data_IF_680541850346
#
_entry.id   IF_680541850346
#
_cell.length_a   1.000
_cell.length_b   1.000
_cell.length_c   1.000
_cell.angle_alpha   90.00
_cell.angle_beta   90.00
_cell.angle_gamma   90.00
#
_symmetry.space_group_name_H-M   'P 1'
#
loop_
_entity.id
_entity.type
_entity.pdbx_description
1 polymer ?
#
# COMPACT_ATOMS: atom_id res chain seq x y z
N UNK A 1 -12.11 17.73 -75.29
CA UNK A 1 -10.83 17.47 -74.95
C UNK A 1 -11.21 16.31 -73.93
N UNK A 2 -10.41 15.40 -74.40
CA UNK A 2 -9.24 14.53 -73.72
C UNK A 2 -8.88 14.61 -72.40
N UNK A 3 -8.53 12.92 -71.78
CA UNK A 3 -7.96 12.28 -72.25
C UNK A 3 -8.25 11.31 -70.87
N UNK A 4 -8.49 9.83 -71.43
CA UNK A 4 -8.76 8.99 -70.34
C UNK A 4 -7.27 8.53 -70.36
N UNK A 5 -6.80 8.02 -68.96
CA UNK A 5 -6.03 6.59 -68.72
C UNK A 5 -4.87 6.74 -66.71
N UNK A 6 -4.56 6.20 -66.01
CA UNK A 6 -5.36 4.51 -66.28
C UNK A 6 -5.39 4.01 -65.19
N UNK A 7 -5.98 2.50 -65.70
CA UNK A 7 -6.06 1.49 -64.53
C UNK A 7 -4.91 1.27 -63.45
N UNK A 8 -5.77 0.23 -62.49
CA UNK A 8 -4.31 -0.27 -61.56
C UNK A 8 -5.58 -0.71 -60.88
N UNK A 9 -5.70 -2.37 -61.09
CA UNK A 9 -6.76 -2.91 -60.05
C UNK A 9 -5.03 -3.41 -59.49
N UNK A 10 -5.62 -4.39 -58.28
CA UNK A 10 -5.08 -4.33 -57.25
C UNK A 10 -5.74 -5.21 -55.57
N UNK A 11 -6.73 -6.02 -55.89
CA UNK A 11 -7.05 -6.76 -54.45
C UNK A 11 -5.50 -7.75 -53.83
N UNK A 12 -5.94 -6.74 -52.33
CA UNK A 12 -5.49 -7.48 -51.43
C UNK A 12 -5.87 -7.30 -49.84
N UNK A 13 -6.20 -8.71 -49.70
CA UNK A 13 -7.23 -8.50 -48.36
C UNK A 13 -5.92 -8.17 -47.34
N UNK A 14 -6.28 -7.06 -46.20
CA UNK A 14 -5.79 -6.71 -45.10
C UNK A 14 -6.47 -7.15 -43.92
N UNK A 15 -6.23 -8.78 -43.37
CA UNK A 15 -6.20 -9.25 -42.25
C UNK A 15 -5.81 -8.13 -41.03
N UNK A 16 -7.10 -8.30 -40.11
CA UNK A 16 -6.75 -7.16 -38.97
C UNK A 16 -5.18 -8.24 -38.08
N UNK A 17 -4.60 -6.90 -38.15
CA UNK A 17 -3.53 -6.68 -37.55
C UNK A 17 -3.20 -6.34 -36.32
N UNK A 18 -3.82 -7.32 -35.00
CA UNK A 18 -3.59 -7.25 -33.74
C UNK A 18 -1.93 -7.01 -33.71
N UNK A 19 -1.69 -6.11 -32.58
CA UNK A 19 0.21 -5.68 -32.90
C UNK A 19 0.74 -7.20 -32.27
N UNK A 20 1.84 -7.77 -33.03
CA UNK A 20 2.21 -8.53 -31.80
C UNK A 20 3.73 -8.08 -31.18
N UNK A 21 2.93 -8.16 -29.86
CA UNK A 21 4.00 -8.41 -28.78
C UNK A 21 4.99 -9.04 -29.04
N UNK A 22 6.41 -8.09 -28.84
CA UNK A 22 7.65 -8.74 -29.25
C UNK A 22 7.86 -9.91 -27.76
N UNK A 23 7.49 -11.02 -28.34
CA UNK A 23 8.49 -12.16 -27.82
C UNK A 23 10.12 -12.30 -27.57
N UNK A 24 10.04 -11.02 -26.70
CA UNK A 24 11.65 -11.05 -26.36
C UNK A 24 12.06 -12.93 -24.92
N UNK A 25 13.10 -13.63 -26.30
CA UNK A 25 13.62 -14.51 -25.68
C UNK A 25 13.85 -14.32 -24.41
N UNK A 26 13.43 -14.44 -23.49
CA UNK A 26 13.60 -15.21 -22.19
C UNK A 26 12.60 -15.10 -21.19
N UNK A 27 11.14 -15.78 -22.05
CA UNK A 27 10.42 -15.82 -21.14
C UNK A 27 9.92 -16.92 -20.47
N UNK A 28 10.93 -17.27 -19.58
CA UNK A 28 10.22 -18.04 -18.42
C UNK A 28 8.99 -17.86 -18.18
N UNK A 29 7.53 -18.40 -18.38
CA UNK A 29 6.00 -18.37 -17.95
C UNK A 29 6.28 -17.23 -16.96
N UNK A 30 5.47 -15.91 -16.46
CA UNK A 30 4.87 -14.83 -15.42
C UNK A 30 4.11 -14.87 -15.92
N UNK A 31 3.26 -15.13 -16.16
CA UNK A 31 1.65 -14.98 -16.03
C UNK A 31 1.52 -14.32 -15.24
N UNK A 32 0.88 -12.78 -14.86
CA UNK A 32 0.56 -12.25 -14.06
C UNK A 32 -0.33 -12.67 -13.43
N UNK A 33 -1.63 -13.00 -13.88
CA UNK A 33 -2.67 -14.20 -13.15
C UNK A 33 -2.60 -15.31 -13.08
N UNK A 34 -1.23 -15.89 -13.13
CA UNK A 34 -1.16 -17.12 -12.27
C UNK A 34 -0.30 -16.91 -10.88
N UNK A 35 0.45 -15.74 -10.97
CA UNK A 35 1.35 -15.32 -9.97
C UNK A 35 0.26 -14.91 -8.77
N UNK A 36 -0.30 -14.37 -9.53
CA UNK A 36 -1.90 -13.84 -8.49
C UNK A 36 -2.51 -15.01 -7.75
N UNK A 37 -2.76 -16.15 -8.75
CA UNK A 37 -3.43 -17.17 -8.03
C UNK A 37 -2.77 -18.13 -6.82
N UNK A 38 -1.30 -17.72 -7.39
CA UNK A 38 -0.38 -18.52 -6.36
C UNK A 38 -0.33 -17.73 -5.16
N UNK A 39 -0.34 -16.49 -5.07
CA UNK A 39 -0.14 -15.85 -3.78
C UNK A 39 -1.79 -15.63 -2.98
N UNK A 40 -2.53 -15.78 -3.89
CA UNK A 40 -3.72 -16.40 -2.97
C UNK A 40 -4.19 -17.67 -2.65
N UNK A 41 -3.90 -18.67 -3.56
CA UNK A 41 -3.41 -20.26 -2.56
C UNK A 41 -2.61 -20.22 -1.31
N UNK A 42 -1.76 -18.86 -1.58
CA UNK A 42 -0.34 -18.81 0.17
C UNK A 42 -0.91 -17.60 0.89
N UNK A 43 -2.45 -17.71 0.58
CA UNK A 43 -3.62 -16.49 1.47
C UNK A 43 -2.32 -14.83 1.65
N UNK A 44 -1.85 -14.75 0.81
CA UNK A 44 -1.21 -13.25 0.93
C UNK A 44 0.03 -13.39 1.64
N UNK A 45 0.86 -14.53 2.05
CA UNK A 45 1.93 -14.23 3.21
C UNK A 45 2.91 -13.29 2.46
N UNK A 46 2.77 -12.16 3.77
CA UNK A 46 3.90 -11.22 3.57
C UNK A 46 5.40 -11.79 2.99
N UNK A 47 5.89 -12.67 3.88
CA UNK A 47 7.46 -13.08 4.30
C UNK A 47 7.51 -14.07 2.97
N UNK A 48 6.38 -14.92 1.79
CA UNK A 48 6.72 -14.82 0.84
C UNK A 48 6.59 -13.88 -0.26
N UNK A 49 6.14 -12.64 0.08
CA UNK A 49 5.95 -12.10 -1.03
C UNK A 49 7.46 -11.28 -1.00
N UNK A 50 7.41 -10.52 0.32
CA UNK A 50 8.94 -9.99 0.21
C UNK A 50 10.70 -11.22 -0.38
N UNK A 51 10.35 -12.62 0.03
CA UNK A 51 11.22 -13.50 -0.71
C UNK A 51 11.08 -13.63 -2.16
N UNK A 52 9.76 -13.77 -2.71
CA UNK A 52 9.84 -13.56 -4.06
C UNK A 52 10.08 -12.17 -5.06
N UNK A 53 9.83 -11.27 -4.16
CA UNK A 53 10.28 -9.76 -4.63
C UNK A 53 11.83 -9.87 -4.64
N UNK A 54 12.66 -10.49 -3.67
CA UNK A 54 14.12 -10.33 -3.59
C UNK A 54 14.70 -11.38 -4.46
N UNK A 55 14.21 -12.07 -5.37
CA UNK A 55 14.54 -13.51 -6.29
C UNK A 55 15.29 -12.83 -7.04
N UNK A 56 14.73 -12.30 -7.89
CA UNK A 56 14.89 -11.09 -9.33
C UNK A 56 14.19 -9.55 -9.51
N UNK A 57 15.06 -9.13 -10.54
CA UNK A 57 14.55 -7.80 -10.88
C UNK A 57 13.44 -7.70 -11.16
N UNK A 58 12.82 -8.95 -12.23
CA UNK A 58 11.56 -9.11 -13.15
C UNK A 58 10.19 -9.40 -11.84
N UNK A 59 10.98 -10.20 -10.86
CA UNK A 59 9.51 -9.85 -9.68
C UNK A 59 9.37 -8.73 -9.01
N UNK A 60 10.61 -8.40 -8.29
CA UNK A 60 10.56 -7.12 -8.04
C UNK A 60 9.93 -5.83 -8.61
N UNK A 61 9.53 -5.93 -9.65
CA UNK A 61 9.50 -5.06 -10.61
C UNK A 61 7.31 -5.33 -10.50
N UNK A 62 7.19 -6.92 -10.65
CA UNK A 62 6.04 -7.01 -10.44
C UNK A 62 5.29 -6.90 -9.35
N UNK A 63 6.20 -6.94 -8.03
CA UNK A 63 5.56 -7.19 -6.69
C UNK A 63 5.54 -5.46 -6.56
N UNK A 64 6.23 -4.52 -6.93
CA UNK A 64 6.35 -2.92 -7.04
C UNK A 64 4.84 -2.70 -7.78
N UNK A 65 4.67 -3.17 -8.67
CA UNK A 65 3.72 -2.57 -9.71
C UNK A 65 2.00 -3.52 -9.15
N UNK A 66 2.21 -4.57 -8.73
CA UNK A 66 0.67 -5.00 -8.59
C UNK A 66 0.60 -5.99 -7.31
N UNK A 67 1.59 -7.17 -7.17
CA UNK A 67 1.51 -7.42 -5.87
C UNK A 67 1.30 -6.84 -4.54
N UNK A 68 2.19 -5.84 -4.30
CA UNK A 68 1.65 -5.15 -2.92
C UNK A 68 0.52 -5.09 -3.06
N UNK A 69 -0.31 -4.50 -3.70
CA UNK A 69 -1.44 -3.56 -3.91
C UNK A 69 -2.62 -4.82 -3.86
N UNK A 70 -2.34 -5.93 -4.50
CA UNK A 70 -3.14 -7.09 -4.36
C UNK A 70 -3.23 -7.82 -2.65
N UNK A 71 -2.04 -7.74 -2.42
CA UNK A 71 -1.94 -8.15 -0.53
C UNK A 71 -2.50 -6.64 0.09
N UNK A 72 -2.15 -5.94 -0.09
CA UNK A 72 -3.57 -4.81 1.02
C UNK A 72 -4.60 -5.16 0.80
N UNK A 73 -5.06 -4.69 -0.89
CA UNK A 73 -6.57 -5.30 -0.59
C UNK A 73 -7.42 -6.47 -0.17
N UNK A 74 -6.52 -7.68 -0.33
CA UNK A 74 -6.85 -9.12 0.31
C UNK A 74 -6.95 -8.56 2.01
N UNK A 75 -5.85 -8.08 2.95
CA UNK A 75 -5.87 -7.96 4.07
C UNK A 75 -6.40 -7.01 5.00
N UNK A 76 -6.85 -6.01 4.14
CA UNK A 76 -7.82 -4.71 4.78
C UNK A 76 -8.96 -4.15 3.82
N UNK A 77 -9.64 -5.05 3.25
CA UNK A 77 -10.80 -4.73 2.51
C UNK A 77 -11.75 -3.50 2.52
N UNK A 78 -11.90 -3.50 4.19
CA UNK A 78 -12.77 -2.57 4.59
C UNK A 78 -12.02 -0.77 4.34
N UNK A 79 -10.69 -1.09 4.90
CA UNK A 79 -10.30 -0.09 5.12
C UNK A 79 -9.83 0.98 3.77
N UNK A 80 -9.23 -0.63 2.67
CA UNK A 80 -8.86 0.18 0.86
C UNK A 80 -10.22 0.66 0.41
N UNK A 81 -11.51 -0.17 0.50
CA UNK A 81 -12.32 0.80 -0.10
C UNK A 81 -12.68 1.91 0.40
N UNK A 82 -12.68 2.07 1.76
CA UNK A 82 -13.03 3.80 1.97
C UNK A 82 -11.86 4.48 1.96
N UNK A 83 -10.16 4.43 1.67
CA UNK A 83 -9.60 5.28 1.43
C UNK A 83 -9.53 5.46 -0.22
N UNK A 84 -9.80 4.52 -1.39
CA UNK A 84 -10.09 4.50 -2.56
C UNK A 84 -11.30 4.99 -2.62
N UNK A 85 -12.31 5.09 -1.85
CA UNK A 85 -13.50 5.86 -2.35
C UNK A 85 -13.65 7.04 -3.38
N UNK A 86 -14.02 7.28 -4.13
CA UNK A 86 -13.85 8.54 -4.78
C UNK A 86 -12.74 9.22 -5.20
N UNK A 87 -11.84 8.41 -5.30
CA UNK A 87 -10.33 8.27 -6.07
C UNK A 87 -10.34 7.85 -7.19
N UNK A 88 -9.53 8.19 -8.11
CA UNK A 88 -9.41 7.40 -9.48
C UNK A 88 -8.01 7.14 -9.04
N UNK A 89 -7.92 5.81 -7.97
CA UNK A 89 -6.59 4.62 -8.48
C UNK A 89 -5.28 5.33 -7.78
N UNK A 90 -4.91 6.12 -8.21
CA UNK A 90 -3.51 6.23 -8.85
C UNK A 90 -2.29 6.50 -7.65
N UNK A 91 -2.66 7.30 -6.86
CA UNK A 91 -1.61 7.57 -5.97
C UNK A 91 -1.54 7.97 -4.28
N UNK A 92 -1.99 6.52 -4.00
CA UNK A 92 -2.08 6.36 -2.09
C UNK A 92 -0.48 7.53 -1.84
N UNK A 93 -0.84 8.30 -1.09
CA UNK A 93 0.77 8.81 -0.58
C UNK A 93 1.58 7.93 -0.21
N UNK A 94 2.32 7.84 -0.97
CA UNK A 94 3.90 7.16 -0.29
C UNK A 94 3.80 5.04 -1.45
N UNK A 95 2.69 5.17 -2.11
CA UNK A 95 2.13 4.23 -2.67
C UNK A 95 1.96 2.75 -1.76
N UNK A 96 1.63 1.59 -2.74
CA UNK A 96 1.24 0.27 -2.14
C UNK A 96 2.22 -0.12 -0.98
N UNK A 97 3.35 0.22 -1.16
CA UNK A 97 4.69 -0.42 -0.52
C UNK A 97 4.87 0.07 0.56
N UNK A 98 4.39 1.45 1.04
CA UNK A 98 4.02 2.01 2.41
C UNK A 98 2.85 1.70 3.13
N UNK A 99 2.02 1.30 2.46
CA UNK A 99 0.82 0.89 3.13
C UNK A 99 1.04 -0.70 3.21
N UNK A 100 1.42 -1.63 2.74
CA UNK A 100 1.95 -2.89 3.17
C UNK A 100 2.85 -3.09 4.50
N UNK A 101 3.75 -1.69 4.57
CA UNK A 101 5.00 -1.37 5.49
C UNK A 101 3.88 -1.35 6.60
N UNK A 102 2.99 -0.48 6.83
CA UNK A 102 1.90 0.17 7.75
C UNK A 102 1.19 -1.64 8.07
N UNK A 103 0.65 -1.95 7.21
CA UNK A 103 -0.18 -2.96 7.53
C UNK A 103 0.71 -4.05 8.79
N UNK A 104 1.97 -4.46 8.15
CA UNK A 104 3.26 -5.94 8.26
C UNK A 104 4.09 -5.18 9.10
N UNK A 105 4.37 -4.28 9.30
CA UNK A 105 5.79 -3.86 10.13
C UNK A 105 5.23 -2.58 11.74
N UNK A 106 5.59 -2.98 12.79
CA UNK A 106 6.12 -2.23 13.85
C UNK A 106 7.31 -1.72 13.81
N UNK A 107 7.14 -0.31 13.64
CA UNK A 107 8.20 0.73 13.86
C UNK A 107 9.47 0.48 15.06
N UNK A 108 8.65 -0.15 15.98
CA UNK A 108 9.74 -0.24 16.99
C UNK A 108 9.62 1.50 17.69
N UNK A 109 9.69 2.08 18.84
CA UNK A 109 10.33 3.31 19.82
C UNK A 109 11.56 2.75 20.05
N UNK A 110 11.69 4.86 20.15
CA UNK A 110 13.27 4.68 20.50
C UNK A 110 12.74 6.24 21.83
N UNK A 111 13.77 6.61 22.21
CA UNK A 111 13.05 7.87 23.46
C UNK A 111 13.02 9.35 22.96
N UNK A 112 12.14 9.60 23.11
CA UNK A 112 12.12 11.03 22.46
C UNK A 112 11.94 12.20 23.59
N UNK A 113 12.16 13.70 23.22
CA UNK A 113 12.32 14.50 24.37
C UNK A 113 10.87 14.54 25.00
N UNK A 114 9.74 13.59 23.99
CA UNK A 114 8.40 13.96 24.85
C UNK A 114 8.03 12.44 25.58
N UNK A 115 9.28 11.44 25.25
CA UNK A 115 8.64 10.61 25.31
C UNK A 115 10.22 9.64 26.09
N UNK A 116 10.01 9.17 27.41
CA UNK A 116 11.32 8.52 27.68
C UNK A 116 11.05 6.88 27.95
N UNK A 117 11.77 5.91 27.38
CA UNK A 117 11.71 4.55 27.66
C UNK A 117 13.13 4.26 28.15
N UNK A 118 12.76 3.23 29.08
CA UNK A 118 13.68 2.66 29.69
C UNK A 118 14.68 1.59 28.67
N UNK A 119 14.12 1.39 27.89
CA UNK A 119 14.68 0.30 26.43
C UNK A 119 14.45 0.92 25.27
N UNK A 120 14.99 1.04 24.15
CA UNK A 120 14.08 1.19 22.58
C UNK A 120 14.07 0.11 21.96
N UNK A 121 12.41 -0.39 21.34
CA UNK A 121 12.21 -1.43 20.94
C UNK A 121 12.82 -1.35 19.48
N UNK A 122 12.68 -2.21 18.67
CA UNK A 122 13.55 -2.31 17.41
C UNK A 122 12.39 -3.07 16.43
N UNK A 123 12.18 -2.63 15.55
CA UNK A 123 11.04 -2.49 14.59
C UNK A 123 11.08 -4.21 13.97
N UNK A 124 9.98 -4.86 13.79
CA UNK A 124 9.79 -6.42 13.69
C UNK A 124 8.19 -6.13 12.48
N UNK A 125 8.24 -7.48 12.34
CA UNK A 125 6.82 -7.83 11.39
C UNK A 125 5.98 -8.39 12.11
N UNK A 126 4.74 -7.85 12.73
CA UNK A 126 3.78 -7.97 13.43
C UNK A 126 2.82 -9.05 12.93
N UNK A 127 2.61 -10.14 13.90
CA UNK A 127 2.02 -11.26 14.00
C UNK A 127 0.42 -11.07 13.06
N UNK A 128 -0.32 -10.07 13.71
CA UNK A 128 -1.73 -10.02 12.75
C UNK A 128 -1.68 -8.15 12.66
N UNK A 129 -2.31 -7.43 11.87
CA UNK A 129 -2.94 -6.66 12.53
C UNK A 129 -4.26 -6.05 12.12
N UNK A 130 -5.05 -5.82 12.48
CA UNK A 130 -6.31 -5.30 12.08
C UNK A 130 -6.65 -3.88 11.95
N UNK A 131 -7.11 -3.18 11.77
CA UNK A 131 -7.00 -1.48 11.57
C UNK A 131 -8.83 -1.64 11.30
N UNK A 132 -9.13 -0.93 12.26
CA UNK A 132 -10.32 -0.45 13.15
C UNK A 132 -10.97 1.00 12.85
N UNK A 133 -11.37 1.53 12.12
CA UNK A 133 -12.36 3.04 12.14
C UNK A 133 -12.78 3.39 13.24
N UNK A 134 -13.58 2.68 13.95
CA UNK A 134 -14.14 2.81 15.38
C UNK A 134 -13.24 3.04 16.31
N UNK A 135 -12.16 2.44 16.26
CA UNK A 135 -10.78 2.50 17.05
C UNK A 135 -10.22 4.06 16.87
N UNK A 136 -9.95 4.27 15.30
CA UNK A 136 -9.43 5.72 15.13
C UNK A 136 -10.32 6.53 15.34
N UNK A 137 -11.56 6.70 15.40
CA UNK A 137 -12.51 7.81 15.90
C UNK A 137 -12.35 7.97 17.39
N UNK A 138 -11.94 6.99 18.29
CA UNK A 138 -11.72 7.44 19.63
C UNK A 138 -10.38 7.89 19.84
N UNK A 139 -9.22 7.82 18.56
CA UNK A 139 -8.18 9.00 18.99
C UNK A 139 -8.52 10.45 18.57
N UNK A 140 -9.22 10.57 17.70
CA UNK A 140 -9.75 11.96 17.33
C UNK A 140 -10.40 12.86 18.18
N UNK A 141 -8.90 13.77 18.62
CA UNK A 141 -10.70 14.95 19.40
C UNK A 141 -11.90 15.07 18.73
N UNK A 142 -12.76 15.75 19.93
CA UNK A 142 -14.09 15.90 19.91
C UNK A 142 -14.22 16.51 18.01
N UNK A 143 -13.73 17.94 17.98
CA UNK A 143 -13.74 18.48 16.65
C UNK A 143 -13.64 18.10 15.70
N UNK A 144 -12.87 16.89 15.54
CA UNK A 144 -11.57 16.38 14.37
C UNK A 144 -12.61 15.10 14.28
N UNK A 145 -13.65 14.56 14.89
CA UNK A 145 -14.36 13.27 15.05
C UNK A 145 -15.08 12.95 13.31
N UNK A 146 -15.31 13.77 12.47
CA UNK A 146 -15.67 13.68 10.99
C UNK A 146 -14.57 13.51 10.38
N UNK A 147 -13.53 13.26 10.38
CA UNK A 147 -12.18 12.81 9.89
C UNK A 147 -12.20 11.31 9.80
N UNK A 148 -11.86 10.77 8.97
CA UNK A 148 -11.99 9.31 8.78
C UNK A 148 -10.41 8.65 9.10
N UNK A 149 -10.22 7.91 10.58
CA UNK A 149 -9.13 7.23 11.00
C UNK A 149 -9.23 5.98 11.06
N UNK A 150 -8.08 4.97 10.56
CA UNK A 150 -8.44 3.90 10.67
C UNK A 150 -6.82 3.65 11.87
N UNK A 151 -7.42 3.14 12.68
CA UNK A 151 -5.77 2.49 13.61
C UNK A 151 -6.02 1.37 13.72
N UNK A 152 -4.57 0.60 14.38
CA UNK A 152 -4.35 -0.92 14.45
C UNK A 152 -4.77 -1.20 16.01
N UNK A 153 -5.17 -2.97 16.07
CA UNK A 153 -4.64 -3.19 17.61
C UNK A 153 -3.29 -2.88 17.90
N UNK A 154 -3.16 -2.54 19.51
CA UNK A 154 -1.54 -2.15 19.18
C UNK A 154 -0.70 -2.79 19.79
N UNK A 155 0.42 -2.93 19.10
CA UNK A 155 1.76 -3.87 19.06
C UNK A 155 2.37 -4.04 20.51
N UNK A 156 2.05 -4.77 21.38
CA UNK A 156 3.18 -4.47 22.64
C UNK A 156 4.21 -4.75 22.79
N UNK A 157 5.16 -3.65 23.62
CA UNK A 157 6.73 -3.98 23.49
C UNK A 157 6.51 -3.70 24.96
N UNK A 158 7.54 -4.85 25.68
CA UNK A 158 8.08 -5.21 27.21
C UNK A 158 8.77 -3.60 27.70
N UNK A 159 9.26 -2.88 28.25
CA UNK A 159 9.55 -2.00 29.10
C UNK A 159 9.90 -2.85 30.18
N UNK A 160 11.88 -3.04 29.67
CA UNK A 160 12.39 -3.98 30.89
C UNK A 160 12.14 -3.79 32.10
N UNK A 161 11.63 -2.86 33.10
CA UNK A 161 11.31 -2.60 34.50
C UNK A 161 9.87 -3.01 34.20
N UNK A 162 8.70 -3.92 35.22
CA UNK A 162 7.66 -4.26 35.43
C UNK A 162 6.86 -3.83 35.35
N UNK A 163 6.60 -2.53 34.90
CA UNK A 163 5.94 -1.23 34.80
C UNK A 163 5.62 -0.77 33.34
N UNK A 164 4.22 -1.82 33.08
CA UNK A 164 3.17 -1.07 31.64
C UNK A 164 4.59 -1.59 30.18
N UNK A 165 3.69 -2.25 29.49
CA UNK A 165 3.76 -2.52 28.11
C UNK A 165 3.66 -1.46 26.72
N UNK A 166 4.48 -0.99 26.42
CA UNK A 166 3.96 -0.21 25.34
C UNK A 166 3.62 -0.70 24.37
N UNK A 167 2.28 -0.17 23.89
CA UNK A 167 1.57 -0.49 22.72
C UNK A 167 2.08 0.52 21.58
N UNK A 168 2.33 0.02 20.69
CA UNK A 168 2.77 1.02 19.49
C UNK A 168 1.14 0.69 18.70
N UNK A 169 0.69 1.95 18.42
CA UNK A 169 -0.64 1.76 17.22
C UNK A 169 0.18 2.62 15.90
N UNK A 170 -0.60 1.83 14.57
CA UNK A 170 -0.31 2.55 13.29
C UNK A 170 -1.57 2.75 12.42
N UNK A 171 -1.58 3.75 12.35
CA UNK A 171 -2.45 4.32 11.38
C UNK A 171 -2.72 4.83 10.27
N UNK A 172 -3.62 4.99 9.23
CA UNK A 172 -4.28 5.74 8.19
C UNK A 172 -4.98 6.93 8.52
N UNK A 173 -4.87 7.77 7.45
CA UNK A 173 -5.99 9.01 7.39
C UNK A 173 -6.30 8.88 6.09
N UNK A 174 -7.49 8.87 5.68
CA UNK A 174 -8.26 9.18 4.52
C UNK A 174 -8.25 10.77 4.48
N UNK A 175 -7.52 11.13 3.62
CA UNK A 175 -7.69 12.32 2.85
C UNK A 175 -6.96 13.77 3.52
N UNK A 176 -5.94 13.17 4.15
CA UNK A 176 -4.89 13.72 5.95
C UNK A 176 -4.95 15.09 5.30
N UNK A 177 -4.34 15.58 4.34
CA UNK A 177 -4.30 17.17 3.86
C UNK A 177 -5.36 17.99 3.84
N UNK A 178 -6.39 17.28 3.40
CA UNK A 178 -7.92 17.73 3.65
C UNK A 178 -8.87 18.07 4.88
N UNK A 179 -8.04 17.30 5.90
CA UNK A 179 -8.55 16.89 7.40
C UNK A 179 -9.24 17.83 8.22
N UNK A 180 -9.99 17.83 9.39
CA UNK A 180 -9.86 18.97 10.38
C UNK A 180 -8.74 18.87 11.65
N UNK A 181 -8.25 17.53 11.61
CA UNK A 181 -7.05 16.89 12.54
C UNK A 181 -5.93 18.06 11.52
N UNK A 182 -5.47 17.91 10.55
CA UNK A 182 -4.53 18.50 10.08
C UNK A 182 -4.56 20.19 10.56
N UNK A 183 -5.63 20.51 10.17
CA UNK A 183 -6.15 22.01 10.63
C UNK A 183 -5.78 22.13 12.03
N UNK A 184 -6.52 21.66 12.95
CA UNK A 184 -6.61 21.51 14.06
C UNK A 184 -4.78 21.42 14.80
N UNK A 185 -3.85 20.76 14.35
CA UNK A 185 -2.47 20.30 14.55
C UNK A 185 -1.88 22.12 13.89
N UNK A 186 -1.95 22.47 13.02
CA UNK A 186 -1.68 23.12 12.85
C UNK A 186 -1.93 24.73 13.26
N UNK A 187 -3.14 24.91 13.72
CA UNK A 187 -3.79 25.82 14.52
C UNK A 187 -3.20 26.12 15.98
N UNK A 188 -3.10 24.59 16.64
CA UNK A 188 -2.04 24.52 17.82
C UNK A 188 -0.92 24.72 17.36
N UNK A 189 0.01 25.04 16.53
CA UNK A 189 0.75 24.81 16.23
C UNK A 189 1.81 23.69 16.78
N UNK A 190 1.33 22.54 16.73
CA UNK A 190 2.08 21.62 17.17
C UNK A 190 3.48 21.08 16.29
N UNK A 191 4.94 20.88 17.29
CA UNK A 191 5.94 20.53 16.06
C UNK A 191 5.82 19.37 16.27
N UNK A 192 6.55 18.94 15.07
CA UNK A 192 6.42 17.20 14.35
C UNK A 192 7.74 17.17 15.21
N UNK A 193 8.44 16.22 15.35
CA UNK A 193 9.77 15.55 15.35
C UNK A 193 10.23 14.89 13.89
N UNK A 194 11.16 15.65 13.91
CA UNK A 194 11.99 15.23 13.22
C UNK A 194 12.11 13.77 12.76
N UNK A 195 11.45 13.30 11.57
CA UNK A 195 11.34 11.66 10.96
C UNK A 195 12.64 11.28 10.38
#
# INVERSE_FOLDING_TARGET
>A
MCLKMGMGEGESESSSQIPRLNESADSGILNERVLILVFESLKWDIHTLCRTAAVNRRLRALAKRLLWRELCLYRAPRMMSTLTEGSQSSRMIGGWHALAKLLFFCGGCESTRHFRLSQPSPGHFVKSSRFSKTSGRSFLAKNCRGDVLYVSDPCEHPTGDKQDDVGIYRGVFRAFMKSRTREFLIRRQVEFEAG
#
